data_IF_169813694519
#
_entry.id   IF_169813694519
#
_cell.length_a   1.000
_cell.length_b   1.000
_cell.length_c   1.000
_cell.angle_alpha   90.00
_cell.angle_beta   90.00
_cell.angle_gamma   90.00
#
_symmetry.space_group_name_H-M   'P 1'
#
loop_
_entity.id
_entity.type
_entity.pdbx_description
1 polymer ?
#
# COMPACT_ATOMS: atom_id res chain seq x y z
N UNK A 1 -26.72 -11.98 -9.44
CA UNK A 1 -25.18 -12.71 -9.28
C UNK A 1 -24.26 -11.37 -9.37
N UNK A 2 -23.22 -11.35 -8.50
CA UNK A 2 -22.18 -10.18 -8.62
C UNK A 2 -21.62 -10.72 -9.64
N UNK A 3 -20.93 -9.60 -10.74
CA UNK A 3 -19.86 -10.27 -11.73
C UNK A 3 -18.63 -10.32 -10.92
N UNK A 4 -17.86 -11.37 -11.56
CA UNK A 4 -16.45 -11.46 -10.97
C UNK A 4 -15.65 -10.80 -11.96
N UNK A 5 -15.24 -10.20 -11.83
CA UNK A 5 -14.00 -9.11 -12.61
C UNK A 5 -13.09 -10.34 -13.70
N UNK A 6 -12.10 -10.42 -14.74
CA UNK A 6 -11.39 -11.63 -15.36
C UNK A 6 -10.56 -11.02 -16.15
N UNK A 7 -10.50 -9.41 -15.90
CA UNK A 7 -9.15 -8.36 -16.10
C UNK A 7 -9.23 -7.34 -15.32
N UNK A 8 -8.12 -6.50 -15.16
CA UNK A 8 -7.72 -5.37 -14.31
C UNK A 8 -8.53 -4.33 -15.14
N UNK A 9 -9.11 -3.31 -14.49
CA UNK A 9 -9.81 -2.20 -15.76
C UNK A 9 -8.85 -1.16 -16.03
N UNK A 10 -8.79 -0.84 -16.77
CA UNK A 10 -7.34 0.52 -17.64
C UNK A 10 -8.19 2.22 -17.17
N UNK A 11 -7.43 2.74 -16.28
CA UNK A 11 -8.05 3.92 -16.43
C UNK A 11 -6.91 5.29 -16.97
N UNK A 12 -7.14 5.59 -17.88
CA UNK A 12 -6.16 7.58 -18.29
C UNK A 12 -6.23 7.90 -17.84
N UNK A 13 -5.14 8.66 -16.87
CA UNK A 13 -5.29 10.16 -15.67
C UNK A 13 -5.25 11.35 -16.94
N UNK A 14 -4.71 10.89 -17.96
CA UNK A 14 -5.08 12.75 -18.89
C UNK A 14 -6.40 12.53 -19.00
N UNK A 15 -7.30 11.82 -19.50
CA UNK A 15 -9.00 12.09 -19.86
C UNK A 15 -10.08 12.15 -18.31
N UNK A 16 -8.99 12.10 -16.99
CA UNK A 16 -9.87 12.42 -15.65
C UNK A 16 -9.77 14.01 -15.93
N UNK A 17 -8.52 14.46 -16.70
CA UNK A 17 -8.06 16.32 -16.40
C UNK A 17 -8.84 16.92 -17.13
N UNK A 18 -9.02 16.47 -18.93
CA UNK A 18 -9.94 17.21 -19.29
C UNK A 18 -11.17 16.86 -19.24
N UNK A 19 -12.54 18.06 -19.22
CA UNK A 19 -13.54 18.43 -18.78
C UNK A 19 -14.53 17.48 -20.04
N UNK A 20 -13.87 17.21 -21.24
CA UNK A 20 -14.74 16.71 -22.48
C UNK A 20 -14.84 15.06 -22.27
N UNK A 21 -13.80 14.16 -21.86
CA UNK A 21 -13.59 12.94 -21.23
C UNK A 21 -13.34 12.43 -20.17
N UNK A 22 -13.72 13.47 -19.03
CA UNK A 22 -13.70 13.20 -17.69
C UNK A 22 -14.82 12.24 -17.24
N UNK A 23 -15.90 12.49 -17.50
CA UNK A 23 -17.55 11.93 -17.03
C UNK A 23 -17.15 10.33 -17.71
N UNK A 24 -17.50 10.47 -18.90
CA UNK A 24 -16.65 8.84 -19.38
C UNK A 24 -15.80 8.31 -18.45
N UNK A 25 -14.71 9.01 -17.98
CA UNK A 25 -13.32 7.81 -17.51
C UNK A 25 -13.49 7.63 -15.71
N UNK A 26 -14.36 8.79 -15.48
CA UNK A 26 -15.13 8.74 -13.46
C UNK A 26 -15.76 7.34 -13.91
N UNK A 27 -16.66 6.87 -14.95
CA UNK A 27 -17.25 5.77 -14.48
C UNK A 27 -16.77 4.75 -14.63
N UNK A 28 -15.56 4.25 -15.82
CA UNK A 28 -14.26 3.49 -15.84
C UNK A 28 -13.99 3.39 -14.21
N UNK A 29 -13.44 4.72 -13.52
CA UNK A 29 -12.69 4.31 -12.66
C UNK A 29 -13.88 3.73 -11.16
N UNK A 30 -14.90 4.54 -11.17
CA UNK A 30 -15.95 4.11 -10.53
C UNK A 30 -16.08 2.33 -10.48
N UNK A 31 -16.59 1.65 -11.56
CA UNK A 31 -16.53 0.44 -11.81
C UNK A 31 -15.31 -0.20 -11.50
N UNK A 32 -14.00 0.27 -11.97
CA UNK A 32 -12.81 -0.20 -10.82
C UNK A 32 -12.64 -0.10 -9.50
N UNK A 33 -12.93 0.73 -8.71
CA UNK A 33 -13.54 1.03 -6.86
C UNK A 33 -14.47 0.41 -7.17
N UNK A 34 -15.61 0.09 -7.36
CA UNK A 34 -16.75 -0.85 -6.38
C UNK A 34 -16.67 -2.48 -7.08
N UNK A 35 -16.30 -2.80 -7.86
CA UNK A 35 -15.99 -3.98 -8.38
C UNK A 35 -14.93 -4.24 -8.42
N UNK A 36 -13.68 -4.19 -8.45
CA UNK A 36 -12.24 -4.81 -8.98
C UNK A 36 -11.17 -4.57 -7.42
N UNK A 37 -11.70 -2.98 -7.10
CA UNK A 37 -10.31 -3.40 -5.85
C UNK A 37 -8.98 -2.73 -6.26
N UNK A 38 -8.54 -2.79 -8.09
CA UNK A 38 -7.63 -2.89 -8.71
C UNK A 38 -7.69 -2.28 -9.88
N UNK A 39 -6.86 -1.22 -10.52
CA UNK A 39 -6.79 -0.61 -12.03
C UNK A 39 -5.43 -0.51 -12.70
N UNK A 40 -5.48 -0.21 -13.63
CA UNK A 40 -3.94 0.35 -14.13
C UNK A 40 -4.18 1.66 -14.38
N UNK A 41 -3.32 2.46 -14.40
CA UNK A 41 -3.25 4.01 -14.26
C UNK A 41 -2.88 4.71 -15.17
N UNK A 42 -2.69 5.14 -16.31
CA UNK A 42 -1.98 5.49 -17.67
C UNK A 42 -1.93 7.00 -17.95
N UNK A 43 -0.92 6.98 -18.58
CA UNK A 43 -0.79 8.68 -18.81
C UNK A 43 -0.68 9.60 -17.88
N UNK A 44 0.58 9.09 -16.88
CA UNK A 44 0.28 9.75 -15.84
C UNK A 44 1.36 11.06 -15.64
N UNK A 45 1.97 11.03 -16.92
CA UNK A 45 3.69 12.25 -17.11
C UNK A 45 4.40 11.83 -15.87
N UNK A 46 4.36 10.56 -15.87
CA UNK A 46 5.40 9.98 -14.61
C UNK A 46 6.09 8.52 -15.56
N UNK A 47 6.09 8.17 -16.60
CA UNK A 47 6.60 7.37 -17.37
C UNK A 47 8.31 6.83 -17.34
N UNK A 48 8.57 8.35 -18.07
CA UNK A 48 10.20 7.90 -17.93
C UNK A 48 10.70 8.10 -16.31
N UNK A 49 10.23 8.74 -15.52
CA UNK A 49 10.78 8.63 -14.38
C UNK A 49 10.27 6.96 -13.61
N UNK A 50 9.38 6.22 -13.77
CA UNK A 50 9.50 5.18 -13.71
C UNK A 50 10.31 4.33 -14.30
N UNK A 51 10.56 4.86 -15.39
CA UNK A 51 11.47 3.57 -16.56
C UNK A 51 12.79 4.41 -16.03
N UNK A 52 13.39 5.51 -15.86
CA UNK A 52 14.89 5.63 -15.19
C UNK A 52 14.72 4.85 -13.39
N UNK A 53 13.88 5.17 -12.89
CA UNK A 53 13.92 4.57 -11.19
C UNK A 53 14.49 2.82 -11.66
N UNK A 54 13.35 1.84 -12.45
CA UNK A 54 13.69 0.69 -12.80
C UNK A 54 14.75 0.55 -13.33
N UNK A 55 15.10 1.42 -14.25
CA UNK A 55 16.59 1.10 -15.15
C UNK A 55 17.92 1.09 -14.08
N UNK A 56 17.96 1.71 -12.38
CA UNK A 56 18.65 2.04 -11.76
C UNK A 56 18.43 1.14 -10.23
N UNK A 57 17.83 0.12 -10.41
CA UNK A 57 17.08 -0.87 -9.40
C UNK A 57 18.51 -1.89 -9.29
N UNK A 58 19.04 -2.70 -10.35
CA UNK A 58 19.75 -3.22 -10.33
C UNK A 58 21.30 -2.69 -9.41
N UNK A 59 21.65 -1.80 -10.26
CA UNK A 59 22.37 -1.12 -9.15
C UNK A 59 22.52 -0.84 -7.31
N UNK A 60 21.17 -0.04 -7.54
CA UNK A 60 20.71 -0.03 -5.81
C UNK A 60 20.62 -1.16 -5.23
N UNK A 61 20.74 -2.57 -5.92
CA UNK A 61 20.79 -4.23 -5.15
C UNK A 61 22.16 -4.01 -5.19
N UNK A 62 22.89 -4.00 -6.14
CA UNK A 62 24.61 -4.34 -6.77
C UNK A 62 25.27 -3.67 -5.59
N UNK A 63 24.68 -3.04 -4.44
CA UNK A 63 25.82 -1.92 -3.10
C UNK A 63 26.44 -2.63 -2.55
N UNK A 64 27.49 -2.64 -1.98
CA UNK A 64 28.20 -3.25 -0.44
C UNK A 64 27.37 -4.10 0.28
N UNK A 65 27.13 -5.59 0.69
CA UNK A 65 26.69 -5.49 1.55
C UNK A 65 27.14 -4.79 3.13
N UNK A 66 28.20 -4.72 2.85
CA UNK A 66 27.94 -3.34 4.38
C UNK A 66 27.80 -2.17 4.28
N UNK A 67 27.44 -1.77 3.04
CA UNK A 67 26.46 -0.25 3.43
C UNK A 67 24.79 -0.83 3.21
N UNK A 68 24.28 -1.97 2.69
CA UNK A 68 22.87 -2.10 3.23
C UNK A 68 23.00 -2.40 4.60
N UNK A 69 23.86 -3.47 5.54
CA UNK A 69 23.85 -3.60 7.02
C UNK A 69 23.65 -1.79 7.38
N UNK A 70 24.51 -1.09 7.62
CA UNK A 70 24.62 0.33 7.98
C UNK A 70 23.17 0.87 8.11
N UNK A 71 22.07 0.34 7.33
CA UNK A 71 20.88 0.98 6.50
C UNK A 71 19.91 -0.10 6.88
N UNK A 72 20.33 -1.50 8.00
CA UNK A 72 19.39 -2.76 8.23
C UNK A 72 18.12 -2.06 9.17
N UNK A 73 16.78 -2.80 8.45
CA UNK A 73 15.68 -2.25 9.13
C UNK A 73 15.54 -2.09 10.63
N UNK A 74 16.37 -3.40 10.99
CA UNK A 74 16.83 -2.99 12.57
C UNK A 74 17.02 -2.01 13.25
N UNK A 75 17.69 -0.74 12.82
CA UNK A 75 18.60 0.23 13.02
C UNK A 75 17.39 1.31 13.11
N UNK A 76 16.21 0.78 12.55
CA UNK A 76 14.78 2.17 13.09
C UNK A 76 13.47 1.62 13.66
N UNK A 77 13.63 2.28 14.25
CA UNK A 77 11.82 2.31 14.49
C UNK A 77 10.48 2.52 14.60
N UNK A 78 10.92 3.28 13.18
CA UNK A 78 9.90 3.48 11.83
C UNK A 78 9.71 1.98 11.13
N UNK A 79 10.15 0.66 11.24
CA UNK A 79 10.41 -0.10 10.13
C UNK A 79 10.43 0.34 8.96
N UNK A 80 11.95 1.14 8.50
CA UNK A 80 12.91 1.80 7.53
C UNK A 80 13.66 1.64 7.19
N UNK A 81 14.21 0.64 6.11
CA UNK A 81 15.46 0.37 5.95
C UNK A 81 15.65 -1.01 4.97
N UNK A 82 16.72 -1.37 5.03
CA UNK A 82 16.80 -2.69 4.13
C UNK A 82 16.60 -3.76 5.22
N UNK A 83 16.12 -4.35 4.41
CA UNK A 83 15.59 -6.21 4.73
C UNK A 83 15.96 -7.48 4.06
N UNK A 84 16.90 -8.09 4.64
CA UNK A 84 17.78 -9.17 3.45
C UNK A 84 16.55 -10.45 3.02
N UNK A 85 17.42 -10.68 1.77
CA UNK A 85 16.26 -12.08 1.51
C UNK A 85 15.63 -13.05 2.36
N UNK A 86 14.71 -12.77 1.96
CA UNK A 86 14.09 -14.04 3.38
C UNK A 86 14.05 -13.51 4.45
N UNK A 87 13.41 -12.55 4.66
CA UNK A 87 13.41 -12.06 6.32
C UNK A 87 12.05 -11.94 5.98
N UNK A 88 11.10 -11.45 5.62
CA UNK A 88 9.67 -11.35 5.90
C UNK A 88 8.81 -12.50 5.71
N UNK A 89 7.77 -12.57 6.79
CA UNK A 89 6.89 -13.95 6.36
C UNK A 89 4.96 -13.11 6.04
N UNK A 90 4.49 -14.00 5.07
CA UNK A 90 3.69 -13.54 4.34
C UNK A 90 2.54 -14.66 4.38
N UNK A 91 1.47 -14.71 5.06
CA UNK A 91 0.55 -16.07 5.60
C UNK A 91 1.21 -17.37 5.89
N UNK A 92 2.39 -16.88 6.87
CA UNK A 92 2.95 -18.30 7.80
C UNK A 92 4.26 -18.74 6.28
N UNK A 93 4.57 -17.80 5.34
CA UNK A 93 5.78 -18.78 4.74
C UNK A 93 6.47 -17.48 3.99
N UNK A 94 7.79 -17.76 3.90
CA UNK A 94 8.85 -16.86 3.78
C UNK A 94 8.42 -16.20 2.44
N UNK A 95 8.80 -14.96 2.31
CA UNK A 95 8.52 -13.82 1.30
C UNK A 95 9.86 -13.98 0.51
N UNK A 96 10.36 -14.44 -0.64
CA UNK A 96 11.82 -14.43 -1.20
C UNK A 96 11.54 -12.87 -1.70
N UNK A 97 11.96 -12.44 -1.31
CA UNK A 97 12.14 -10.59 -1.47
C UNK A 97 13.45 -10.09 -0.50
N UNK A 98 14.42 -9.12 -1.68
CA UNK A 98 14.88 -8.30 -0.84
C UNK A 98 14.60 -7.00 -0.98
N UNK A 99 14.64 -6.09 -0.37
CA UNK A 99 13.85 -4.68 -0.19
C UNK A 99 14.20 -3.67 0.92
N UNK A 100 14.07 -2.46 0.42
CA UNK A 100 14.52 -0.72 1.25
C UNK A 100 12.92 -0.51 1.14
N UNK A 101 12.76 -0.02 2.68
CA UNK A 101 11.85 0.90 2.79
C UNK A 101 12.40 2.24 3.12
N UNK A 102 11.66 3.44 2.40
CA UNK A 102 11.49 3.89 2.81
C UNK A 102 10.32 5.27 2.96
N UNK A 103 10.43 6.04 4.14
CA UNK A 103 9.12 6.63 4.65
C UNK A 103 9.18 8.70 3.80
N UNK A 104 8.52 9.22 3.37
CA UNK A 104 8.19 10.38 3.50
C UNK A 104 9.04 11.48 4.76
N UNK A 105 9.88 12.86 4.74
CA UNK A 105 9.91 13.14 5.36
C UNK A 105 8.91 13.73 6.64
N UNK A 106 8.82 13.69 7.59
CA UNK A 106 8.40 13.53 8.82
C UNK A 106 8.72 14.13 10.11
N UNK A 107 8.28 15.73 11.03
CA UNK A 107 8.59 15.45 12.03
C UNK A 107 8.99 14.43 12.68
N UNK A 108 9.97 14.84 13.64
CA UNK A 108 10.86 14.25 14.49
C UNK A 108 9.93 13.31 15.67
N UNK A 109 9.88 12.33 16.34
CA UNK A 109 9.16 11.94 17.54
C UNK A 109 9.82 12.63 18.62
N UNK A 110 8.70 13.07 19.37
CA UNK A 110 8.81 13.85 20.79
C UNK A 110 8.27 13.24 21.74
N UNK A 111 9.29 13.39 23.10
CA UNK A 111 8.78 12.67 24.64
C UNK A 111 7.39 13.22 24.32
N UNK A 112 6.93 12.17 24.71
CA UNK A 112 4.95 12.31 25.25
C UNK A 112 4.12 12.46 24.18
N UNK A 113 4.40 11.85 22.60
CA UNK A 113 4.05 11.62 21.61
C UNK A 113 3.81 9.90 21.66
N UNK A 114 2.27 10.03 21.59
CA UNK A 114 1.71 8.00 21.53
C UNK A 114 2.83 7.74 20.79
N UNK A 115 3.24 6.14 21.59
CA UNK A 115 4.24 5.42 21.11
C UNK A 115 4.37 4.76 19.87
N UNK A 116 3.22 4.93 19.07
CA UNK A 116 2.82 4.51 17.77
C UNK A 116 3.41 5.41 16.70
N UNK A 117 3.46 6.69 17.45
CA UNK A 117 4.21 7.73 16.34
C UNK A 117 5.46 7.83 15.94
N UNK A 118 6.22 6.64 16.95
CA UNK A 118 7.44 6.33 16.32
C UNK A 118 7.92 5.90 15.22
N UNK A 119 6.56 5.12 14.17
CA UNK A 119 6.55 4.79 13.05
C UNK A 119 6.20 5.75 11.91
N UNK A 120 6.80 6.68 12.43
CA UNK A 120 6.86 7.93 11.42
C UNK A 120 8.15 8.75 11.56
N UNK A 121 9.07 8.69 11.09
CA UNK A 121 10.48 8.94 11.14
C UNK A 121 11.52 8.55 10.40
N UNK A 122 12.76 9.27 10.32
CA UNK A 122 13.68 9.61 9.24
C UNK A 122 13.79 8.26 8.77
N UNK A 123 13.72 7.87 7.27
CA UNK A 123 14.72 7.03 6.18
C UNK A 123 16.36 7.13 6.69
N UNK A 124 16.70 5.90 6.51
CA UNK A 124 17.90 5.45 6.39
C UNK A 124 18.39 5.11 4.88
N UNK A 125 19.33 5.77 4.36
CA UNK A 125 19.62 5.56 3.13
C UNK A 125 21.12 5.21 3.00
N UNK A 126 21.42 4.60 2.31
CA UNK A 126 23.00 3.72 1.77
C UNK A 126 24.07 4.63 1.60
N UNK A 127 23.55 5.83 0.75
CA UNK A 127 24.20 6.93 -0.01
C UNK A 127 23.06 8.00 -0.50
N UNK A 128 23.85 9.03 -0.74
CA UNK A 128 22.75 10.23 -1.53
C UNK A 128 22.13 10.19 -2.40
N UNK A 129 23.03 9.27 -3.71
CA UNK A 129 22.11 8.93 -5.11
C UNK A 129 20.92 8.25 -4.74
N UNK A 130 20.82 7.42 -4.13
CA UNK A 130 19.59 6.59 -3.53
C UNK A 130 18.80 7.52 -2.84
N UNK A 131 19.30 8.41 -1.80
CA UNK A 131 18.20 9.24 -1.39
C UNK A 131 17.70 10.11 -2.48
N UNK A 132 18.53 10.65 -3.41
CA UNK A 132 18.17 11.47 -4.61
C UNK A 132 16.57 10.78 -5.26
N UNK A 133 16.75 9.98 -5.95
CA UNK A 133 16.49 8.82 -6.34
C UNK A 133 15.14 8.73 -5.62
N UNK A 134 15.12 7.92 -4.67
CA UNK A 134 13.49 8.10 -3.53
C UNK A 134 13.18 9.06 -3.26
N UNK A 135 13.40 10.28 -2.95
CA UNK A 135 13.19 11.92 -2.85
C UNK A 135 12.09 12.23 -4.29
N UNK A 136 12.90 11.97 -5.03
CA UNK A 136 12.36 12.55 -6.54
C UNK A 136 11.03 11.72 -6.74
N UNK A 137 11.34 10.16 -6.49
CA UNK A 137 9.99 9.27 -6.77
C UNK A 137 9.21 9.95 -5.96
N UNK A 138 9.30 9.78 -4.50
CA UNK A 138 8.02 9.67 -3.80
C UNK A 138 7.63 11.10 -3.85
N UNK A 139 8.44 12.22 -4.20
CA UNK A 139 7.37 13.83 -4.43
C UNK A 139 6.79 13.70 -5.23
N UNK A 140 7.08 12.96 -6.41
CA UNK A 140 6.08 13.19 -8.26
C UNK A 140 4.96 11.80 -7.41
N UNK A 141 5.11 11.23 -6.81
CA UNK A 141 3.65 9.94 -6.62
C UNK A 141 2.85 10.48 -5.39
N UNK A 142 3.21 11.61 -4.20
CA UNK A 142 2.93 12.48 -3.34
C UNK A 142 1.81 13.29 -4.29
N UNK A 143 2.78 13.97 -5.45
CA UNK A 143 1.26 15.19 -6.29
C UNK A 143 0.58 14.05 -7.03
N UNK A 144 0.84 13.22 -7.64
CA UNK A 144 -0.07 11.84 -8.37
C UNK A 144 -1.59 11.49 -7.86
N UNK A 145 -0.77 11.09 -6.06
CA UNK A 145 -1.80 10.50 -5.71
C UNK A 145 -2.74 11.30 -4.90
N UNK A 146 -2.15 12.77 -4.49
CA UNK A 146 -3.04 13.84 -4.47
C UNK A 146 -4.52 14.14 -5.12
N UNK A 147 -3.54 14.10 -6.46
CA UNK A 147 -5.06 14.50 -7.78
C UNK A 147 -6.02 13.25 -8.04
N UNK A 148 -5.17 11.94 -7.74
CA UNK A 148 -5.56 10.82 -7.84
C UNK A 148 -7.19 10.52 -6.68
N UNK A 149 -6.88 10.95 -5.01
CA UNK A 149 -7.74 10.62 -4.33
C UNK A 149 -8.74 11.50 -4.90
N UNK A 150 -8.32 12.75 -4.81
CA UNK A 150 -10.02 13.12 -5.35
C UNK A 150 -10.83 12.90 -6.69
N UNK A 151 -10.22 11.92 -7.56
CA UNK A 151 -11.14 12.10 -8.52
C UNK A 151 -11.37 10.52 -8.00
N UNK A 152 -10.73 9.60 -7.21
CA UNK A 152 -11.78 8.20 -6.52
C UNK A 152 -12.62 8.95 -5.69
N UNK A 153 -13.12 10.25 -5.26
CA UNK A 153 -13.95 10.79 -4.39
C UNK A 153 -15.31 11.01 -5.41
N UNK A 154 -14.54 11.97 -6.43
CA UNK A 154 -15.75 12.42 -7.04
C UNK A 154 -16.15 10.96 -8.17
N UNK A 155 -15.37 10.03 -9.03
CA UNK A 155 -16.14 9.07 -9.36
C UNK A 155 -17.41 8.37 -8.33
N UNK A 156 -17.02 8.55 -7.12
CA UNK A 156 -17.78 7.78 -6.29
C UNK A 156 -19.14 8.69 -5.71
N UNK A 157 -19.22 9.67 -6.55
CA UNK A 157 -20.61 11.10 -6.46
C UNK A 157 -19.97 12.03 -5.24
N UNK A 158 -19.13 11.88 -4.44
CA UNK A 158 -18.15 12.89 -3.36
C UNK A 158 -17.93 14.05 -3.66
N UNK A 159 -17.82 15.23 -3.00
CA UNK A 159 -16.83 16.39 -3.02
C UNK A 159 -14.93 16.02 -3.34
N UNK A 160 -14.36 16.65 -4.23
CA UNK A 160 -12.90 15.79 -4.58
C UNK A 160 -11.86 16.46 -3.26
N UNK A 161 -12.43 16.77 -2.34
CA UNK A 161 -11.68 16.78 -1.05
C UNK A 161 -12.39 16.04 0.18
N UNK A 162 -12.89 15.49 -0.14
CA UNK A 162 -13.83 14.61 0.90
C UNK A 162 -12.36 13.74 1.82
N UNK A 163 -12.06 13.50 1.21
CA UNK A 163 -10.38 12.23 1.95
C UNK A 163 -9.19 13.26 1.90
N UNK A 164 -9.13 14.44 1.86
CA UNK A 164 -7.95 15.06 2.47
C UNK A 164 -8.13 15.03 3.87
N UNK A 165 -8.94 14.73 4.57
CA UNK A 165 -8.60 14.79 5.86
C UNK A 165 -8.47 13.48 6.40
N UNK A 166 -8.30 13.02 5.63
CA UNK A 166 -7.69 11.10 5.84
C UNK A 166 -6.19 11.18 5.80
N UNK A 167 -5.67 12.09 4.90
CA UNK A 167 -4.20 11.99 4.51
C UNK A 167 -3.18 12.24 5.49
N UNK A 168 -2.28 10.65 5.89
CA UNK A 168 -1.46 11.04 6.86
C UNK A 168 -0.06 11.72 6.73
N UNK A 169 0.53 11.93 7.49
CA UNK A 169 2.08 12.27 7.62
C UNK A 169 2.88 11.98 6.37
N UNK A 170 3.30 10.16 6.81
CA UNK A 170 4.40 9.69 5.95
C UNK A 170 3.80 8.50 5.10
N UNK A 171 3.88 8.79 3.80
CA UNK A 171 3.49 7.74 2.93
C UNK A 171 4.61 7.24 2.52
N UNK A 172 4.75 5.40 2.55
CA UNK A 172 5.67 4.76 2.27
C UNK A 172 6.30 4.62 0.58
N UNK A 173 7.61 3.94 0.38
CA UNK A 173 8.13 3.42 -0.84
C UNK A 173 9.22 1.98 -0.34
N UNK A 174 8.24 1.15 -1.29
CA UNK A 174 9.86 0.12 -1.44
C UNK A 174 10.48 0.44 -2.53
N UNK A 175 11.43 -0.27 -2.39
CA UNK A 175 12.19 -0.82 -3.96
C UNK A 175 12.47 -2.26 -3.44
N UNK A 176 12.38 -3.11 -4.32
CA UNK A 176 12.23 -4.29 -4.46
C UNK A 176 12.62 -5.17 -4.95
N UNK A 177 13.26 -5.92 -4.60
CA UNK A 177 13.70 -7.20 -5.68
C UNK A 177 13.69 -8.76 -5.63
N UNK A 178 13.28 -9.45 -6.33
CA UNK A 178 12.96 -10.91 -6.17
C UNK A 178 13.67 -11.63 -7.44
N UNK A 179 14.58 -12.44 -6.50
CA UNK A 179 15.71 -13.33 -7.40
C UNK A 179 15.09 -14.51 -8.02
N UNK A 180 15.58 -15.11 -9.15
CA UNK A 180 14.93 -16.31 -9.68
C UNK A 180 14.92 -17.69 -9.15
N UNK A 181 13.44 -17.94 -8.46
CA UNK A 181 12.99 -19.02 -7.35
C UNK A 181 12.06 -19.55 -8.24
N UNK A 182 12.37 -21.58 -7.75
CA UNK A 182 11.75 -22.56 -8.58
C UNK A 182 10.16 -22.01 -8.53
N UNK A 183 9.50 -23.04 -9.38
CA UNK A 183 8.12 -22.81 -9.32
C UNK A 183 7.13 -22.94 -8.42
N UNK A 184 6.50 -21.95 -8.48
CA UNK A 184 5.18 -21.84 -7.44
C UNK A 184 5.89 -21.27 -6.44
N UNK A 185 7.15 -20.60 -6.15
CA UNK A 185 7.61 -20.10 -4.54
C UNK A 185 6.61 -18.69 -4.36
N UNK A 186 6.75 -18.61 -3.15
CA UNK A 186 5.88 -17.40 -2.87
C UNK A 186 6.98 -15.94 -3.35
N UNK A 187 6.64 -15.24 -3.80
CA UNK A 187 7.22 -14.08 -3.99
C UNK A 187 6.49 -12.91 -2.77
N UNK A 188 5.42 -13.04 -2.61
CA UNK A 188 4.63 -12.48 -1.40
C UNK A 188 3.33 -13.31 -1.36
N UNK A 189 3.10 -13.55 -0.23
CA UNK A 189 1.66 -14.57 -0.04
C UNK A 189 0.76 -13.43 -0.60
N UNK A 190 -0.70 -14.28 -0.22
CA UNK A 190 -1.89 -13.64 -0.02
C UNK A 190 -2.03 -12.52 1.03
N UNK A 191 -2.45 -11.25 0.53
CA UNK A 191 -2.84 -10.16 1.67
C UNK A 191 -3.29 -9.44 1.12
N UNK A 192 -4.03 -8.29 1.97
CA UNK A 192 -4.36 -7.15 1.65
C UNK A 192 -3.45 -6.14 2.07
N UNK A 193 -2.74 -4.93 1.29
CA UNK A 193 -2.01 -3.33 2.17
C UNK A 193 -2.48 -3.37 3.07
N UNK A 194 -1.87 -2.83 4.23
CA UNK A 194 -2.90 -2.62 5.66
C UNK A 194 -3.27 -1.03 5.34
N UNK A 195 -2.38 -0.39 6.03
CA UNK A 195 -2.70 0.99 6.79
C UNK A 195 -2.41 2.31 5.71
N UNK A 196 -3.10 2.51 4.60
CA UNK A 196 -2.98 3.33 3.60
C UNK A 196 -4.23 3.75 2.82
N UNK A 197 -4.11 4.54 2.39
CA UNK A 197 -5.24 4.89 1.22
C UNK A 197 -5.17 4.24 -0.23
N UNK A 198 -4.18 4.42 -0.80
CA UNK A 198 -4.35 3.57 -1.88
C UNK A 198 -2.30 2.72 -2.43
N UNK A 199 -2.16 1.90 -2.87
CA UNK A 199 -1.16 1.21 -3.22
C UNK A 199 -1.07 1.77 -4.74
N UNK A 200 0.35 2.13 -4.78
CA UNK A 200 0.81 2.48 -6.72
C UNK A 200 2.04 1.78 -6.70
N UNK A 201 1.48 0.55 -7.22
CA UNK A 201 2.63 -0.20 -7.97
C UNK A 201 3.51 0.09 -9.21
N UNK A 202 4.95 0.43 -9.85
CA UNK A 202 5.03 0.27 -10.61
C UNK A 202 5.75 -1.20 -10.90
N UNK A 203 5.75 -1.85 -12.22
CA UNK A 203 6.02 -3.04 -12.44
C UNK A 203 7.19 -3.47 -13.32
N UNK A 204 8.39 -4.03 -12.86
CA UNK A 204 8.86 -4.22 -14.47
C UNK A 204 8.64 -4.86 -15.39
N UNK A 205 9.16 -5.41 -16.58
CA UNK A 205 8.56 -6.54 -17.22
C UNK A 205 8.71 -8.16 -17.32
N UNK A 206 8.99 -8.12 -16.28
CA UNK A 206 8.59 -9.86 -15.76
C UNK A 206 7.81 -10.27 -15.15
N UNK A 207 6.58 -9.39 -14.44
CA UNK A 207 5.03 -10.30 -14.11
C UNK A 207 4.88 -10.51 -12.80
N UNK A 208 3.98 -11.41 -12.61
CA UNK A 208 4.13 -12.06 -11.49
C UNK A 208 3.13 -11.43 -9.99
N UNK A 209 2.36 -10.77 -10.67
CA UNK A 209 1.38 -9.73 -9.34
C UNK A 209 0.24 -10.96 -9.86
N UNK A 210 -0.65 -10.93 -8.86
CA UNK A 210 -1.91 -11.48 -9.07
C UNK A 210 -3.02 -11.23 -8.46
N UNK A 211 -4.08 -10.92 -8.45
CA UNK A 211 -5.53 -10.27 -7.94
C UNK A 211 -6.35 -11.74 -7.50
N UNK A 212 -7.28 -11.87 -6.67
CA UNK A 212 -7.99 -12.51 -6.19
C UNK A 212 -9.28 -12.14 -6.66
N UNK A 213 -10.21 -12.91 -7.65
CA UNK A 213 -11.50 -12.48 -7.55
C UNK A 213 -12.91 -12.86 -6.75
N UNK A 214 -13.57 -12.17 -6.80
CA UNK A 214 -14.73 -13.16 -6.05
C UNK A 214 -15.53 -14.20 -6.48
N UNK A 215 -14.89 -14.80 -7.56
CA UNK A 215 -15.27 -16.32 -7.45
C UNK A 215 -13.74 -16.94 -7.00
N UNK A 216 -13.06 -16.67 -6.22
CA UNK A 216 -12.06 -17.07 -5.84
C UNK A 216 -10.80 -17.55 -6.80
N UNK A 217 -10.66 -17.01 -7.93
CA UNK A 217 -9.64 -16.94 -8.83
C UNK A 217 -8.63 -16.11 -8.75
N UNK A 218 -7.59 -17.00 -9.48
CA UNK A 218 -6.13 -16.11 -9.71
C UNK A 218 -6.40 -15.01 -10.91
N UNK A 219 -6.35 -13.69 -11.13
CA UNK A 219 -6.23 -13.02 -12.40
C UNK A 219 -5.57 -12.42 -12.15
N UNK A 220 -4.06 -12.55 -13.51
CA UNK A 220 -3.26 -12.12 -13.82
C UNK A 220 -2.97 -10.83 -14.02
N UNK A 221 -1.82 -10.02 -13.14
CA UNK A 221 -2.00 -8.45 -13.44
C UNK A 221 -0.40 -8.38 -14.41
N UNK A 222 -0.70 -8.69 -15.58
CA UNK A 222 0.54 -8.36 -16.50
C UNK A 222 0.99 -7.11 -16.67
N UNK A 223 2.48 -6.62 -16.64
CA UNK A 223 2.71 -5.66 -16.88
C UNK A 223 2.45 -4.43 -18.08
N UNK A 224 2.19 -3.43 -17.56
CA UNK A 224 1.93 -2.59 -19.18
C UNK A 224 2.65 -1.37 -18.89
N UNK A 225 3.75 -1.20 -20.02
CA UNK A 225 4.60 -0.46 -19.96
C UNK A 225 4.24 0.84 -19.57
N UNK A 226 4.94 2.20 -19.06
CA UNK A 226 4.37 3.41 -18.61
C UNK A 226 3.26 3.38 -17.18
N UNK A 227 2.35 2.15 -17.05
CA UNK A 227 1.60 2.06 -16.30
C UNK A 227 1.77 2.37 -14.69
N UNK A 228 1.05 2.25 -14.25
CA UNK A 228 0.82 1.68 -12.03
C UNK A 228 -0.34 1.48 -12.30
N UNK A 229 0.10 0.20 -11.35
CA UNK A 229 -1.13 -0.55 -10.63
C UNK A 229 -1.25 0.15 -9.54
N UNK A 230 -2.77 0.83 -9.66
CA UNK A 230 -3.41 1.04 -8.33
C UNK A 230 -4.02 0.39 -7.54
N UNK A 231 -4.10 -0.39 -6.35
CA UNK A 231 -5.00 -0.95 -5.62
C UNK A 231 -5.37 -0.53 -4.45
N UNK A 232 -6.54 -0.82 -4.04
CA UNK A 232 -7.41 0.27 -2.37
C UNK A 232 -6.66 -0.58 -1.26
N UNK A 233 -6.42 0.54 -0.43
CA UNK A 233 -5.48 -1.01 0.74
C UNK A 233 -6.48 -0.57 1.76
N UNK A 234 -6.37 -1.78 3.61
CA UNK A 234 -7.36 -1.92 4.00
C UNK A 234 -7.92 -0.15 5.02
N UNK A 235 -7.01 0.99 4.74
CA UNK A 235 -6.93 2.16 5.65
C UNK A 235 -8.63 2.89 4.55
N UNK A 236 -8.26 3.01 3.27
CA UNK A 236 -9.71 3.48 2.15
C UNK A 236 -10.74 2.62 2.85
N UNK A 237 -10.53 1.25 2.70
CA UNK A 237 -11.69 0.41 3.26
C UNK A 237 -12.58 0.73 4.21
N UNK A 238 -12.13 0.68 5.49
CA UNK A 238 -12.53 1.20 6.10
C UNK A 238 -13.27 2.81 6.52
N UNK A 239 -12.45 3.90 6.21
CA UNK A 239 -12.89 4.73 5.94
C UNK A 239 -14.41 4.69 5.17
N UNK A 240 -14.56 4.06 3.96
CA UNK A 240 -15.96 4.19 2.98
C UNK A 240 -16.83 2.95 3.83
N UNK A 241 -16.45 2.63 5.18
CA UNK A 241 -17.40 1.48 5.40
C UNK A 241 -17.19 0.23 4.62
N UNK A 242 -16.28 -0.16 4.29
CA UNK A 242 -16.27 -1.13 2.96
C UNK A 242 -16.77 -1.31 1.67
N UNK A 243 -17.22 0.33 1.44
CA UNK A 243 -18.15 0.29 -0.06
C UNK A 243 -16.82 0.30 -1.16
N UNK A 244 -15.84 0.59 -0.76
CA UNK A 244 -14.92 0.62 -1.93
C UNK A 244 -13.62 -0.43 -1.37
N UNK A 245 -13.92 -1.90 -1.28
CA UNK A 245 -13.17 -2.67 -0.86
C UNK A 245 -11.42 -2.85 -1.34
N UNK A 246 -10.84 -3.34 -0.93
CA UNK A 246 -9.24 -3.62 -1.01
C UNK A 246 -9.69 -5.02 -1.45
N UNK A 247 -8.89 -5.20 -2.62
CA UNK A 247 -9.02 -6.87 -2.80
C UNK A 247 -7.20 -7.47 -2.76
N UNK A 248 -7.55 -9.28 -2.62
CA UNK A 248 -6.61 -9.84 -1.98
C UNK A 248 -5.48 -10.01 -3.16
N UNK A 249 -4.51 -10.06 -2.64
CA UNK A 249 -3.03 -10.24 -3.65
C UNK A 249 -2.39 -10.64 -3.40
N UNK A 250 -0.84 -11.20 -4.58
CA UNK A 250 -0.11 -11.70 -4.60
C UNK A 250 0.97 -11.80 -5.10
N UNK A 251 1.89 -12.13 -4.99
CA UNK A 251 3.24 -11.94 -5.99
C UNK A 251 3.84 -13.34 -6.31
N UNK A 252 3.97 -13.97 -7.08
CA UNK A 252 4.60 -15.00 -7.80
C UNK A 252 5.72 -14.97 -8.08
N UNK A 253 6.57 -15.70 -7.40
CA UNK A 253 8.48 -15.36 -7.70
C UNK A 253 8.39 -16.11 -8.49
N UNK A 254 9.46 -14.83 -9.53
CA UNK A 254 9.96 -15.62 -11.03
C UNK A 254 11.05 -16.53 -11.19
N UNK A 255 10.44 -16.74 -12.35
CA UNK A 255 11.22 -18.18 -12.47
C UNK A 255 12.48 -18.41 -13.77
N UNK A 256 12.29 -17.03 -14.42
CA UNK A 256 13.52 -16.94 -15.41
C UNK A 256 14.19 -15.60 -15.44
N UNK A 257 13.99 -14.72 -14.54
CA UNK A 257 15.04 -13.21 -14.61
C UNK A 257 14.29 -12.44 -13.36
N UNK A 258 15.12 -12.11 -12.96
CA UNK A 258 15.16 -11.64 -11.79
C UNK A 258 13.87 -10.36 -11.61
N UNK A 259 12.80 -10.11 -10.67
CA UNK A 259 11.91 -9.27 -10.85
C UNK A 259 12.11 -8.04 -9.78
N UNK A 260 11.93 -6.53 -10.84
CA UNK A 260 12.06 -5.73 -9.56
C UNK A 260 10.18 -4.96 -9.39
N UNK A 261 10.28 -4.23 -8.37
CA UNK A 261 8.74 -3.36 -8.19
C UNK A 261 9.25 -2.21 -7.50
N UNK A 262 8.37 -1.21 -7.49
CA UNK A 262 8.58 0.06 -6.61
C UNK A 262 6.80 0.08 -5.94
N UNK A 263 6.42 -0.80 -5.09
CA UNK A 263 5.25 -0.17 -4.64
C UNK A 263 5.57 1.31 -3.77
N UNK A 264 4.68 2.46 -3.75
CA UNK A 264 4.56 3.47 -2.73
C UNK A 264 3.21 3.39 -2.51
N UNK A 265 2.93 3.91 -0.72
CA UNK A 265 1.90 3.54 -0.23
C UNK A 265 1.25 4.76 0.56
N UNK A 266 0.12 5.35 -0.07
CA UNK A 266 -0.07 6.76 0.18
C UNK A 266 -0.46 6.73 1.85
N UNK A 267 -0.03 7.81 2.31
CA UNK A 267 -0.22 7.75 3.44
C UNK A 267 -1.93 8.07 4.01
N UNK A 268 -2.01 7.21 5.17
CA UNK A 268 -3.50 7.66 5.96
C UNK A 268 -3.30 8.11 7.07
N UNK A 269 -3.36 8.73 8.16
CA UNK A 269 -3.57 9.46 9.39
C UNK A 269 -3.55 8.18 10.29
N UNK A 270 -2.44 7.99 11.31
CA UNK A 270 -2.21 7.21 12.04
C UNK A 270 -3.20 7.18 13.33
N UNK A 271 -3.48 8.67 13.67
CA UNK A 271 -4.29 8.73 14.78
C UNK A 271 -6.05 8.99 14.70
N UNK A 272 -6.16 7.95 13.20
CA UNK A 272 -7.87 8.32 13.49
C UNK A 272 -8.21 7.02 14.18
N UNK A 273 -9.08 7.51 15.18
CA UNK A 273 -9.55 6.79 16.20
C UNK A 273 -10.70 6.11 16.00
N UNK A 274 -10.82 4.91 16.55
CA UNK A 274 -11.95 3.90 16.02
C UNK A 274 -13.47 4.29 16.15
N UNK A 275 -13.98 4.95 16.95
CA UNK A 275 -15.10 6.12 17.09
C UNK A 275 -15.41 7.30 16.04
N UNK A 276 -14.30 8.18 15.98
CA UNK A 276 -14.04 8.85 14.43
C UNK A 276 -14.47 7.98 13.31
N UNK A 277 -13.76 7.04 12.91
CA UNK A 277 -13.97 6.13 11.60
C UNK A 277 -15.11 5.96 11.31
N UNK A 278 -16.04 5.04 12.44
CA UNK A 278 -17.07 4.75 12.65
C UNK A 278 -18.48 5.55 11.92
N UNK A 279 -18.09 6.88 12.64
CA UNK A 279 -18.69 8.32 12.29
C UNK A 279 -18.65 8.79 11.06
N UNK A 280 -17.22 8.92 10.77
CA UNK A 280 -16.88 9.05 8.98
C UNK A 280 -17.65 7.83 8.17
N UNK A 281 -17.53 6.84 8.38
CA UNK A 281 -17.57 5.98 7.88
C UNK A 281 -19.45 5.84 7.23
N UNK A 282 -20.19 5.83 8.45
CA UNK A 282 -21.17 6.27 7.99
C UNK A 282 -21.43 7.15 7.70
N UNK A 283 -21.23 8.73 7.53
CA UNK A 283 -21.35 9.70 6.54
C UNK A 283 -21.22 9.65 5.72
N UNK A 284 -20.00 8.84 5.04
CA UNK A 284 -19.69 8.68 3.07
C UNK A 284 -20.39 7.42 3.10
N UNK A 285 -20.48 6.72 3.66
CA UNK A 285 -22.23 5.72 3.14
C UNK A 285 -23.19 5.82 2.56
N UNK A 286 -23.82 7.35 3.89
CA UNK A 286 -24.85 7.52 3.40
C UNK A 286 -25.17 8.77 2.34
N UNK A 287 -23.81 9.16 1.59
CA UNK A 287 -23.49 10.20 0.56
C UNK A 287 -23.59 9.36 -0.70
N UNK A 288 -22.50 8.03 -0.60
CA UNK A 288 -22.80 7.01 -1.88
C UNK A 288 -23.76 6.47 -2.59
N UNK A 289 -24.03 6.81 -3.98
CA UNK A 289 -25.19 6.09 -4.35
C UNK A 289 -24.87 4.20 -4.80
N UNK A 290 -25.05 3.64 -3.39
CA UNK A 290 -24.85 2.27 -3.22
C UNK A 290 -26.43 1.96 -2.67
N UNK A 291 -27.23 0.19 -3.14
CA UNK A 291 -28.25 0.37 -2.56
C UNK A 291 -28.37 -0.22 -1.07
N UNK A 292 -29.77 0.63 -0.84
CA UNK A 292 -30.05 0.02 0.75
C UNK A 292 -29.31 -1.37 1.14
N UNK A 293 -29.92 -2.87 0.70
CA UNK A 293 -29.09 -3.70 1.31
C UNK A 293 -27.71 -4.01 1.27
N UNK A 294 -26.86 -3.06 0.17
CA UNK A 294 -25.30 -3.17 0.53
C UNK A 294 -25.37 -2.31 1.76
N UNK A 295 -25.32 -0.99 1.76
CA UNK A 295 -25.61 -0.49 3.19
C UNK A 295 -25.94 -1.00 4.24
N UNK A 296 -26.66 -1.75 4.78
CA UNK A 296 -27.08 -2.60 5.61
C UNK A 296 -25.94 -3.86 6.13
N UNK A 297 -25.24 -4.11 5.25
CA UNK A 297 -24.14 -4.97 5.48
C UNK A 297 -22.55 -4.41 5.07
N UNK A 298 -22.37 -2.91 5.15
CA UNK A 298 -21.26 -2.31 4.93
C UNK A 298 -20.40 -1.79 5.99
N UNK A 299 -21.36 -1.84 7.58
CA UNK A 299 -20.86 -1.60 8.93
C UNK A 299 -19.66 -2.44 9.50
N UNK A 300 -19.85 -3.64 9.41
CA UNK A 300 -19.20 -4.71 9.80
C UNK A 300 -18.26 -5.45 8.95
N UNK A 301 -17.24 -4.73 8.07
CA UNK A 301 -16.04 -5.40 7.32
C UNK A 301 -14.87 -5.94 8.35
N UNK A 302 -14.52 -7.33 8.64
CA UNK A 302 -13.78 -7.73 8.82
C UNK A 302 -12.48 -7.06 9.03
N UNK A 303 -12.11 -6.08 9.92
CA UNK A 303 -11.07 -5.71 9.18
C UNK A 303 -10.44 -5.77 10.19
N UNK A 304 -8.82 -5.81 10.82
CA UNK A 304 -7.81 -5.76 11.89
C UNK A 304 -7.67 -4.56 12.33
N UNK A 305 -8.21 -3.08 11.61
CA UNK A 305 -8.08 -2.11 11.58
C UNK A 305 -9.31 -1.81 12.56
N UNK A 306 -10.51 -2.75 12.75
CA UNK A 306 -11.59 -2.47 13.24
C UNK A 306 -11.60 -2.98 14.37
N UNK A 307 -10.82 -3.83 14.84
CA UNK A 307 -10.31 -4.76 15.77
C UNK A 307 -10.84 -3.92 17.31
N UNK A 308 -11.57 -4.03 18.43
CA UNK A 308 -11.48 -3.57 19.21
C UNK A 308 -10.49 -3.37 20.47
N UNK A 309 -9.58 -4.39 20.20
CA UNK A 309 -7.87 -4.69 20.77
C UNK A 309 -7.05 -3.02 20.37
N UNK A 310 -7.56 -2.10 19.17
CA UNK A 310 -6.68 -1.03 19.01
C UNK A 310 -7.40 0.28 19.39
N UNK A 311 -7.12 1.50 19.47
CA UNK A 311 -7.71 2.99 19.80
C UNK A 311 -7.38 3.60 18.77
N UNK A 312 -6.56 3.56 17.59
CA UNK A 312 -6.40 4.31 16.78
C UNK A 312 -5.51 3.31 15.46
N UNK A 313 -5.71 3.82 14.52
CA UNK A 313 -4.74 2.97 13.05
C UNK A 313 -3.37 2.81 13.32
N UNK A 314 -2.61 3.87 14.59
CA UNK A 314 -1.30 4.21 14.67
C UNK A 314 -0.77 2.75 15.08
N UNK A 315 -1.73 2.39 16.18
CA UNK A 315 -1.80 0.96 17.45
C UNK A 315 -1.82 -0.79 16.54
N UNK A 316 -3.14 -0.38 15.48
CA UNK A 316 -3.34 -1.70 14.33
C UNK A 316 -1.59 -1.71 13.58
N UNK A 317 -1.05 -0.34 12.87
CA UNK A 317 -0.14 -0.04 12.17
C UNK A 317 1.24 -0.57 12.93
N UNK A 318 1.58 -0.96 13.98
CA UNK A 318 2.41 -0.90 14.90
C UNK A 318 2.37 -2.75 14.96
N UNK A 319 1.07 -2.69 15.53
CA UNK A 319 1.06 -4.43 15.50
C UNK A 319 1.44 -5.03 14.31
N UNK A 320 1.23 -4.59 13.38
CA UNK A 320 1.29 -5.72 12.07
C UNK A 320 2.35 -5.53 11.69
N UNK A 321 2.99 -4.62 11.74
CA UNK A 321 4.80 -3.99 11.57
C UNK A 321 4.91 -4.98 12.35
N UNK A 322 4.87 -5.39 13.86
CA UNK A 322 5.84 -6.26 14.72
C UNK A 322 5.61 -7.38 14.34
N UNK A 323 4.48 -7.91 14.32
CA UNK A 323 4.43 -9.51 13.14
C UNK A 323 5.31 -9.64 12.34
N UNK A 324 5.07 -8.38 11.18
CA UNK A 324 5.80 -8.73 10.35
C UNK A 324 7.29 -8.32 10.22
N UNK A 325 7.92 -8.03 11.66
CA UNK A 325 9.30 -7.89 11.68
C UNK A 325 9.75 -7.98 12.86
N UNK A 326 9.14 -8.84 14.22
CA UNK A 326 9.49 -9.43 15.02
C UNK A 326 10.37 -9.06 16.11
N UNK A 327 12.24 -8.98 15.17
CA UNK A 327 13.39 -8.66 15.56
C UNK A 327 13.06 -7.03 16.05
N UNK A 328 12.62 -6.13 15.07
CA UNK A 328 12.23 -4.93 15.06
C UNK A 328 11.43 -4.22 16.43
N UNK A 329 10.62 -4.68 16.72
CA UNK A 329 9.47 -5.46 17.57
C UNK A 329 9.92 -5.20 18.82
N UNK A 330 10.72 -6.84 18.85
CA UNK A 330 11.63 -6.92 20.19
C UNK A 330 12.57 -5.85 20.65
N UNK A 331 13.09 -5.47 19.81
CA UNK A 331 14.67 -4.02 19.76
C UNK A 331 13.71 -3.19 20.20
N UNK A 332 12.76 -2.47 19.68
CA UNK A 332 12.09 -0.93 19.74
C UNK A 332 11.02 -0.93 20.53
N UNK A 333 10.20 -2.16 20.73
CA UNK A 333 9.01 -1.95 21.17
C UNK A 333 8.66 -3.28 22.16
N UNK A 334 9.62 -3.46 22.89
CA UNK A 334 9.55 -4.60 24.11
C UNK A 334 8.15 -4.78 24.81
N UNK A 335 7.81 -3.60 25.27
CA UNK A 335 6.54 -4.12 26.12
C UNK A 335 5.22 -4.23 24.88
N UNK A 336 5.06 -3.63 23.69
CA UNK A 336 4.18 -3.73 22.90
C UNK A 336 4.31 -5.35 22.17
N UNK A 337 5.71 -5.30 21.93
CA UNK A 337 6.09 -6.86 21.60
C UNK A 337 5.38 -8.08 22.25
N UNK A 338 6.02 -8.25 23.56
CA UNK A 338 5.28 -8.40 24.92
C UNK A 338 3.97 -8.78 24.74
N UNK A 339 2.97 -8.02 24.84
CA UNK A 339 1.76 -7.35 24.77
C UNK A 339 0.60 -8.05 23.99
N UNK A 340 1.26 -8.29 22.32
CA UNK A 340 0.77 -8.45 21.27
C UNK A 340 0.60 -9.70 21.16
N UNK A 341 1.87 -10.74 21.58
CA UNK A 341 2.29 -12.38 21.22
C UNK A 341 1.13 -12.74 22.59
N UNK A 342 0.71 -12.37 23.66
CA UNK A 342 -0.47 -12.81 24.85
C UNK A 342 -1.44 -12.85 23.93
N UNK A 343 -1.82 -11.51 23.00
CA UNK A 343 -3.20 -11.95 22.32
C UNK A 343 -3.57 -12.67 21.30
N UNK A 344 -2.23 -13.19 20.75
CA UNK A 344 -2.18 -14.27 19.46
C UNK A 344 -2.69 -15.59 20.35
N UNK A 345 -2.60 -15.78 21.78
CA UNK A 345 -2.74 -17.23 22.46
C UNK A 345 -4.07 -17.31 23.37
N UNK A 346 -5.00 -16.22 23.21
CA UNK A 346 -5.95 -15.90 23.07
C UNK A 346 -7.25 -16.28 21.70
#
# INVERSE_FOLDING_TARGET
>A
MSTSFSSIPIVDFARLQNPETKEAELAVLQDAIFHVGFLYLVNTGLESLISDTHAKLPDVFAILTEDKEKVDMLNSPAFLGYTSLGRETTAKITDLREQFDFGSEVEDFKEGDPFWQKLEGPSQFPNESIKELVRRYMGSMEKLGKAFVGFAAESISLPRDTFDQFVGKMSRLKLVKYPISPAGSQGVGPHKDSISLFTYLAQDNVGGLQVLNKSGEWIDAPPIEGSLVINIAQGFEAITGGVCSGTTHRVIAPTSRTRYSIPYFQAVRLDLRLDELKQSAASIVDQIPVTDDKKKGLVDVPSELLSPLYESFGEAQLRNRIFSHPDVGEKWYPNEYQRYLKQLLK
#
